data_IF_728824688078
#
_entry.id   IF_728824688078
#
_cell.length_a   1.000
_cell.length_b   1.000
_cell.length_c   1.000
_cell.angle_alpha   90.00
_cell.angle_beta   90.00
_cell.angle_gamma   90.00
#
_symmetry.space_group_name_H-M   'P 1'
#
loop_
_entity.id
_entity.type
_entity.pdbx_description
1 polymer ?
#
# COMPACT_ATOMS: atom_id res chain seq x y z
N UNK A 1 -9.00 35.55 22.57
CA UNK A 1 -7.28 36.14 22.29
C UNK A 1 -6.99 35.61 23.13
N UNK A 2 -6.04 35.15 23.22
CA UNK A 2 -5.54 34.05 23.85
C UNK A 2 -3.87 34.36 23.79
N UNK A 3 -3.00 35.40 24.68
CA UNK A 3 -1.91 35.21 24.81
C UNK A 3 -1.49 33.83 25.09
N UNK A 4 -0.69 33.23 24.07
CA UNK A 4 0.62 32.46 24.46
C UNK A 4 1.54 32.79 24.67
N UNK A 5 1.88 32.73 26.09
CA UNK A 5 3.23 33.52 26.45
C UNK A 5 4.32 32.97 25.89
N UNK A 6 5.16 33.85 24.95
CA UNK A 6 6.64 33.28 24.43
C UNK A 6 7.53 32.83 25.38
N UNK A 7 7.71 31.35 25.39
CA UNK A 7 8.84 30.76 26.47
C UNK A 7 10.17 32.15 26.03
N UNK A 8 10.71 32.90 26.90
CA UNK A 8 11.44 33.73 26.63
C UNK A 8 12.75 32.92 26.56
N UNK A 9 13.89 32.26 25.72
CA UNK A 9 15.32 31.75 25.40
C UNK A 9 16.09 32.82 26.34
N UNK A 10 16.65 32.71 27.45
CA UNK A 10 17.49 32.92 27.99
C UNK A 10 19.26 32.62 26.86
N UNK A 11 19.40 33.50 26.04
CA UNK A 11 20.50 33.47 25.13
C UNK A 11 21.90 34.16 26.54
N UNK A 12 23.14 33.06 25.88
CA UNK A 12 24.35 33.42 26.68
C UNK A 12 25.15 35.09 25.83
N UNK A 13 25.66 35.46 26.55
CA UNK A 13 26.59 36.81 26.58
C UNK A 13 26.42 37.08 24.85
N UNK A 14 26.99 35.79 24.15
CA UNK A 14 27.53 35.66 22.79
C UNK A 14 26.54 34.79 21.90
N UNK A 15 25.52 34.85 21.06
CA UNK A 15 24.91 34.38 20.32
C UNK A 15 25.77 33.94 19.08
N UNK A 16 26.01 32.43 18.87
CA UNK A 16 26.79 31.69 17.55
C UNK A 16 25.49 31.12 16.66
N UNK A 17 26.18 31.03 15.68
CA UNK A 17 25.37 30.12 14.80
C UNK A 17 25.37 28.67 15.18
N UNK A 18 26.49 28.23 15.65
CA UNK A 18 26.29 26.81 15.61
C UNK A 18 25.29 26.77 17.19
N UNK A 19 25.14 27.13 18.12
CA UNK A 19 24.72 27.20 19.35
C UNK A 19 22.81 27.32 18.47
N UNK A 20 22.83 28.13 18.24
CA UNK A 20 21.22 28.42 17.23
C UNK A 20 20.98 27.11 16.46
N UNK A 21 21.97 26.44 15.44
CA UNK A 21 21.90 25.04 14.70
C UNK A 21 21.12 23.84 15.64
N UNK A 22 22.65 23.88 16.71
CA UNK A 22 21.97 22.42 17.68
C UNK A 22 20.63 22.57 18.45
N UNK A 23 20.06 23.88 18.56
CA UNK A 23 18.90 24.19 19.25
C UNK A 23 17.98 23.68 18.05
N UNK A 24 17.84 24.21 16.93
CA UNK A 24 16.87 23.97 16.19
C UNK A 24 16.69 22.84 15.80
N UNK A 25 18.41 21.94 15.64
CA UNK A 25 18.07 20.53 15.39
C UNK A 25 17.60 19.56 16.58
N UNK A 26 17.66 19.74 17.73
CA UNK A 26 17.32 19.49 18.52
C UNK A 26 16.06 19.35 18.90
N UNK A 27 15.12 20.51 18.48
CA UNK A 27 13.63 20.62 18.67
C UNK A 27 13.13 19.32 17.70
N UNK A 28 12.18 18.80 18.08
CA UNK A 28 11.07 18.05 17.57
C UNK A 28 9.95 18.51 16.86
N UNK A 29 9.40 19.77 17.64
CA UNK A 29 8.22 20.56 17.19
C UNK A 29 8.64 21.44 16.50
N UNK A 30 8.03 21.84 14.88
CA UNK A 30 8.21 23.04 14.27
C UNK A 30 7.84 23.94 14.68
N UNK A 31 6.68 24.57 15.46
CA UNK A 31 6.88 25.76 15.86
C UNK A 31 7.58 26.41 17.27
N UNK A 32 8.48 25.46 17.71
CA UNK A 32 9.62 25.49 18.76
C UNK A 32 10.27 25.60 18.50
N UNK A 33 10.52 25.24 17.07
CA UNK A 33 12.08 25.46 16.02
C UNK A 33 12.52 27.27 15.42
N UNK A 34 10.72 27.53 14.62
CA UNK A 34 10.69 28.85 14.61
C UNK A 34 10.78 29.18 16.25
N UNK A 35 10.21 29.53 17.57
CA UNK A 35 10.70 30.26 18.68
C UNK A 35 12.07 30.27 18.42
N UNK A 36 12.90 29.71 18.97
CA UNK A 36 14.24 29.40 18.63
C UNK A 36 14.98 30.42 17.75
N UNK A 37 14.67 30.28 16.22
CA UNK A 37 15.14 31.05 15.18
C UNK A 37 14.51 32.53 15.65
N UNK A 38 13.43 33.01 15.46
CA UNK A 38 12.68 34.51 15.97
C UNK A 38 13.58 34.64 17.11
N UNK A 39 13.61 34.44 18.48
CA UNK A 39 14.71 34.59 19.18
C UNK A 39 15.75 34.86 19.23
N UNK A 40 16.87 34.32 18.38
CA UNK A 40 17.56 34.48 17.68
C UNK A 40 17.62 35.85 16.94
N UNK A 41 16.58 36.14 16.55
CA UNK A 41 17.06 37.03 15.48
C UNK A 41 16.53 38.27 16.44
N UNK A 42 16.26 38.26 17.59
CA UNK A 42 16.12 39.53 18.49
C UNK A 42 17.49 39.94 19.13
N UNK A 43 18.32 39.11 18.73
CA UNK A 43 19.91 39.59 19.02
C UNK A 43 20.75 40.19 18.19
N UNK A 44 19.84 40.49 16.93
CA UNK A 44 20.87 41.63 15.87
C UNK A 44 20.78 42.86 16.29
N UNK A 45 20.33 43.21 17.40
CA UNK A 45 21.19 44.62 18.02
C UNK A 45 22.66 44.46 18.43
N UNK A 46 22.63 42.96 19.26
CA UNK A 46 24.30 42.51 19.94
C UNK A 46 24.75 42.04 18.55
N UNK A 47 25.41 42.03 17.71
CA UNK A 47 25.68 41.63 16.22
C UNK A 47 25.49 40.39 15.85
N UNK A 48 24.55 39.45 16.24
CA UNK A 48 24.17 38.54 15.80
C UNK A 48 23.84 38.53 14.35
N UNK A 49 23.87 37.31 13.32
CA UNK A 49 23.14 37.25 12.02
C UNK A 49 22.95 35.86 11.89
N UNK A 50 22.23 35.42 11.52
CA UNK A 50 21.65 34.02 10.63
C UNK A 50 22.57 33.86 9.59
N UNK A 51 22.94 32.62 9.27
CA UNK A 51 23.79 32.27 7.92
C UNK A 51 22.83 31.61 7.01
N UNK A 52 23.05 31.21 6.01
CA UNK A 52 22.85 29.80 5.26
C UNK A 52 22.80 28.55 5.48
N UNK A 53 23.15 27.92 6.90
CA UNK A 53 22.72 26.70 7.39
C UNK A 53 21.86 26.52 8.24
N UNK A 54 21.42 27.85 9.06
CA UNK A 54 20.23 28.36 10.07
C UNK A 54 19.07 28.25 9.14
N UNK A 55 19.01 29.46 8.47
CA UNK A 55 17.60 29.33 7.21
C UNK A 55 17.62 27.97 6.52
N UNK A 56 18.75 27.17 6.58
CA UNK A 56 18.52 25.80 5.06
C UNK A 56 18.12 24.65 6.51
N UNK A 57 18.08 24.96 7.75
CA UNK A 57 17.81 24.03 8.66
C UNK A 57 16.35 24.19 9.17
N UNK A 58 16.32 25.48 9.29
CA UNK A 58 14.40 25.68 9.14
C UNK A 58 13.38 25.51 8.27
N UNK A 59 14.04 26.11 6.99
CA UNK A 59 13.13 25.47 5.55
C UNK A 59 12.59 24.00 5.65
N UNK A 60 14.16 23.49 5.68
CA UNK A 60 13.95 21.93 6.18
C UNK A 60 13.04 21.31 6.70
N UNK A 61 12.75 21.96 8.79
CA UNK A 61 12.11 21.48 9.17
C UNK A 61 10.39 21.89 8.50
N UNK A 62 10.38 23.30 7.72
CA UNK A 62 9.28 23.79 7.38
C UNK A 62 8.78 22.81 6.56
N UNK A 63 9.50 22.35 5.67
CA UNK A 63 9.06 21.28 4.13
C UNK A 63 8.93 20.10 5.02
N UNK A 64 9.12 19.97 6.26
CA UNK A 64 9.24 18.00 6.55
C UNK A 64 7.70 18.07 7.23
N UNK A 65 6.98 19.39 7.43
CA UNK A 65 5.17 19.43 7.47
C UNK A 65 4.65 19.99 6.59
N UNK A 66 4.86 19.64 5.35
CA UNK A 66 4.19 20.84 4.18
C UNK A 66 3.62 22.56 5.00
N UNK A 67 4.73 23.03 4.80
CA UNK A 67 4.51 24.20 5.43
C UNK A 67 4.89 25.42 4.97
N UNK A 68 4.90 25.05 3.28
CA UNK A 68 5.49 25.78 1.95
C UNK A 68 5.35 27.16 1.81
N UNK A 69 4.26 27.53 1.52
CA UNK A 69 4.33 29.42 1.87
C UNK A 69 5.33 29.77 2.99
N UNK A 70 5.50 29.11 3.99
CA UNK A 70 6.33 30.07 5.64
C UNK A 70 8.20 29.30 4.70
N UNK A 71 7.80 28.80 4.02
CA UNK A 71 9.44 27.91 3.66
C UNK A 71 9.79 29.41 2.77
N UNK A 72 8.90 29.58 1.66
CA UNK A 72 9.17 30.87 0.91
C UNK A 72 9.30 32.06 1.48
N UNK A 73 8.70 32.09 2.46
CA UNK A 73 8.70 33.71 3.13
C UNK A 73 10.02 33.62 3.76
N UNK A 74 10.48 32.31 3.98
CA UNK A 74 11.85 32.78 4.70
C UNK A 74 12.79 32.91 3.68
N UNK A 75 12.80 32.73 2.32
CA UNK A 75 13.26 32.84 1.40
C UNK A 75 13.47 34.47 0.86
N UNK A 76 12.07 34.79 1.41
CA UNK A 76 12.13 36.55 0.64
C UNK A 76 12.59 36.91 2.02
N UNK A 77 12.99 36.72 3.09
CA UNK A 77 13.36 36.93 4.79
C UNK A 77 14.93 37.02 4.18
N UNK A 78 15.59 36.13 3.63
CA UNK A 78 17.52 35.40 3.53
C UNK A 78 18.01 37.01 2.21
N UNK A 79 16.51 37.30 1.11
CA UNK A 79 17.00 38.50 0.41
C UNK A 79 17.30 39.79 1.04
N UNK A 80 15.78 40.16 1.99
CA UNK A 80 16.17 41.31 2.90
C UNK A 80 17.27 41.52 3.45
N UNK A 81 18.05 40.06 4.37
CA UNK A 81 19.19 39.86 5.17
C UNK A 81 20.47 39.70 4.66
N UNK A 82 20.54 40.05 3.48
CA UNK A 82 21.39 39.53 2.07
C UNK A 82 22.24 38.65 2.86
N UNK A 83 21.45 37.60 3.25
CA UNK A 83 21.77 36.13 2.81
C UNK A 83 21.82 35.08 2.27
N UNK A 84 23.21 35.08 1.62
CA UNK A 84 23.18 34.15 0.40
C UNK A 84 22.14 32.89 0.34
N UNK A 85 20.99 32.91 -0.61
CA UNK A 85 20.91 31.93 -0.94
C UNK A 85 21.48 31.16 -1.85
N UNK A 86 21.49 29.84 -1.42
CA UNK A 86 22.53 28.56 -2.20
C UNK A 86 21.29 27.71 -2.74
N UNK A 87 21.71 26.71 -4.31
CA UNK A 87 20.94 26.43 -4.78
C UNK A 87 19.91 25.18 -4.03
N UNK A 88 21.01 24.31 -3.29
CA UNK A 88 20.68 23.37 -2.45
C UNK A 88 19.21 23.86 -1.32
N UNK A 89 18.88 25.12 -0.97
CA UNK A 89 17.91 25.72 -0.25
C UNK A 89 16.91 25.43 -1.14
N UNK A 90 16.93 26.05 -2.70
CA UNK A 90 15.74 25.65 -3.53
C UNK A 90 15.62 24.26 -4.27
N UNK A 91 16.56 24.02 -4.46
CA UNK A 91 16.16 22.41 -4.65
C UNK A 91 15.79 21.71 -3.53
N UNK A 92 16.08 21.65 -2.36
CA UNK A 92 14.93 21.25 -1.02
C UNK A 92 13.64 21.72 -1.33
N UNK A 93 13.14 22.84 -1.93
CA UNK A 93 11.66 23.16 -1.70
C UNK A 93 11.04 22.26 -2.78
N UNK A 94 11.97 23.00 -4.25
CA UNK A 94 11.48 21.96 -5.51
C UNK A 94 11.55 20.89 -5.43
N UNK A 95 12.30 19.73 -4.37
CA UNK A 95 11.49 18.50 -4.27
C UNK A 95 10.64 18.17 -3.08
N UNK A 96 10.65 19.21 -2.23
CA UNK A 96 9.07 18.88 -1.24
C UNK A 96 7.68 19.67 -2.03
N UNK A 97 7.84 20.23 -2.89
CA UNK A 97 6.78 20.23 -4.29
C UNK A 97 6.46 19.26 -4.62
N UNK A 98 7.71 18.37 -5.34
CA UNK A 98 7.45 17.16 -6.21
C UNK A 98 6.79 16.39 -5.02
N UNK A 99 6.95 16.29 -3.96
CA UNK A 99 6.79 15.23 -3.09
C UNK A 99 4.62 15.04 -3.12
N UNK A 100 4.77 16.52 -3.17
CA UNK A 100 3.02 16.73 -3.14
C UNK A 100 2.40 17.11 -4.32
N UNK A 101 3.11 16.65 -5.66
CA UNK A 101 2.43 16.68 -6.67
C UNK A 101 1.93 18.10 -7.11
N UNK A 102 2.82 19.07 -6.78
CA UNK A 102 2.97 20.30 -7.36
C UNK A 102 3.73 20.99 -8.65
N UNK A 103 3.77 20.20 -9.46
CA UNK A 103 5.40 20.60 -10.95
C UNK A 103 5.36 21.93 -11.21
N UNK A 104 4.09 22.65 -11.18
CA UNK A 104 3.65 23.93 -11.56
C UNK A 104 5.08 25.16 -10.52
N UNK A 105 4.47 24.51 -9.62
CA UNK A 105 5.48 25.41 -8.10
C UNK A 105 6.99 24.99 -7.87
N UNK A 106 7.62 23.63 -8.20
CA UNK A 106 8.52 23.41 -8.72
C UNK A 106 9.33 24.26 -9.57
N UNK A 107 8.29 24.44 -11.08
CA UNK A 107 9.13 25.04 -12.19
C UNK A 107 9.56 27.20 -11.61
N UNK A 108 8.17 27.03 -10.98
CA UNK A 108 8.07 28.39 -10.53
C UNK A 108 9.82 28.79 -9.21
N UNK A 109 9.62 27.75 -8.55
CA UNK A 109 10.88 27.95 -7.74
C UNK A 109 12.10 27.79 -8.26
N UNK A 110 12.37 26.98 -9.12
CA UNK A 110 13.33 26.75 -10.28
C UNK A 110 14.64 27.89 -11.11
N UNK A 111 13.08 28.59 -11.31
CA UNK A 111 12.78 30.36 -12.12
C UNK A 111 13.96 31.51 -10.88
N UNK A 112 13.97 30.93 -9.83
CA UNK A 112 14.47 32.03 -8.78
C UNK A 112 15.90 31.42 -8.44
N UNK A 113 16.28 30.82 -9.34
CA UNK A 113 18.19 30.05 -9.15
C UNK A 113 18.43 31.23 -10.27
N UNK A 114 19.36 31.93 -9.85
CA UNK A 114 20.20 32.58 -10.82
C UNK A 114 21.37 32.04 -11.18
N UNK A 115 22.04 31.16 -11.20
CA UNK A 115 22.57 30.36 -12.08
C UNK A 115 22.60 28.93 -12.13
N UNK A 116 21.57 28.31 -12.49
CA UNK A 116 21.61 26.84 -11.83
C UNK A 116 22.59 25.89 -12.66
N UNK A 117 22.60 25.02 -11.56
CA UNK A 117 24.15 24.05 -12.26
C UNK A 117 23.49 22.63 -13.06
N UNK A 118 24.12 22.32 -13.77
CA UNK A 118 23.77 20.60 -14.01
C UNK A 118 22.97 20.11 -13.36
N UNK A 119 23.36 20.08 -11.54
CA UNK A 119 22.49 18.86 -10.97
C UNK A 119 21.37 19.52 -11.02
N UNK A 120 21.00 20.87 -10.81
CA UNK A 120 19.38 21.57 -10.65
C UNK A 120 18.65 21.35 -11.73
N UNK A 121 19.68 21.31 -13.16
CA UNK A 121 18.73 21.04 -14.06
C UNK A 121 18.50 19.44 -14.09
N UNK A 122 19.18 18.68 -13.28
CA UNK A 122 18.67 17.04 -13.64
C UNK A 122 17.95 16.64 -12.65
N UNK A 123 17.79 17.55 -11.19
CA UNK A 123 16.91 17.35 -10.34
C UNK A 123 15.50 17.52 -10.31
N UNK A 124 15.26 18.94 -11.78
CA UNK A 124 14.39 19.57 -11.31
C UNK A 124 13.64 18.39 -12.41
N UNK A 125 14.08 18.13 -13.63
CA UNK A 125 14.11 17.16 -14.56
C UNK A 125 13.08 15.87 -13.88
N UNK A 126 13.91 15.22 -13.46
CA UNK A 126 13.39 14.24 -12.49
C UNK A 126 12.21 14.15 -11.48
N UNK A 127 12.14 14.98 -11.12
CA UNK A 127 10.55 15.63 -10.40
C UNK A 127 9.93 15.77 -11.37
N UNK A 128 9.58 16.61 -12.43
CA UNK A 128 8.83 16.78 -13.69
C UNK A 128 8.35 14.94 -14.01
N UNK A 129 9.18 14.15 -14.27
CA UNK A 129 9.60 12.52 -14.67
C UNK A 129 8.84 11.48 -13.80
N UNK A 130 8.91 11.98 -12.34
CA UNK A 130 8.11 11.18 -11.38
C UNK A 130 6.82 11.33 -11.08
N UNK A 131 6.75 13.11 -11.31
CA UNK A 131 5.11 13.81 -11.81
C UNK A 131 4.39 13.72 -12.65
N UNK A 132 5.08 11.97 -13.55
CA UNK A 132 4.17 11.95 -14.94
C UNK A 132 4.28 13.01 -15.91
N UNK A 133 4.57 14.33 -15.59
CA UNK A 133 4.58 15.19 -16.65
C UNK A 133 5.89 15.10 -17.58
N UNK A 134 5.05 14.32 -18.26
CA UNK A 134 6.59 13.87 -19.44
C UNK A 134 6.88 14.63 -20.84
N UNK A 135 5.65 15.80 -20.97
CA UNK A 135 5.44 16.72 -22.16
C UNK A 135 6.13 18.09 -21.28
N UNK A 136 6.36 18.49 -20.05
CA UNK A 136 7.27 19.44 -19.63
C UNK A 136 8.86 18.85 -19.19
N UNK A 137 8.59 17.68 -18.89
CA UNK A 137 10.39 17.22 -18.92
C UNK A 137 10.85 16.82 -19.98
N UNK A 138 10.43 16.56 -21.21
CA UNK A 138 10.83 16.71 -22.61
C UNK A 138 11.18 17.91 -23.30
N UNK A 139 10.29 18.64 -22.95
CA UNK A 139 10.31 20.62 -23.11
C UNK A 139 11.85 20.87 -22.59
N UNK A 140 11.25 20.67 -20.98
CA UNK A 140 12.82 21.08 -20.42
C UNK A 140 14.42 20.45 -20.72
N UNK A 141 14.23 19.44 -20.81
CA UNK A 141 15.21 18.52 -21.16
C UNK A 141 15.86 19.41 -22.67
N UNK A 142 14.92 19.70 -23.82
CA UNK A 142 15.42 20.04 -24.70
C UNK A 142 15.70 21.94 -24.61
N UNK A 143 15.36 22.14 -23.74
CA UNK A 143 15.29 23.57 -22.85
C UNK A 143 17.25 23.52 -22.83
N UNK A 144 17.51 22.73 -21.66
CA UNK A 144 18.60 22.36 -21.14
C UNK A 144 19.70 22.02 -22.56
N UNK A 145 19.85 21.12 -23.08
CA UNK A 145 20.32 21.14 -24.66
C UNK A 145 20.32 22.63 -25.68
N UNK A 146 19.65 23.32 -25.48
CA UNK A 146 19.50 24.73 -26.01
C UNK A 146 20.91 25.84 -25.33
N UNK A 147 20.52 25.28 -23.70
CA UNK A 147 21.51 25.95 -22.93
C UNK A 147 23.38 25.43 -23.63
N UNK A 148 23.35 24.34 -24.04
CA UNK A 148 25.02 24.30 -24.39
C UNK A 148 24.86 22.85 -23.33
N UNK A 149 24.01 22.08 -22.37
CA UNK A 149 24.40 21.32 -21.50
C UNK A 149 25.24 20.22 -22.28
N UNK A 150 26.00 19.09 -22.15
CA UNK A 150 25.65 18.30 -22.40
C UNK A 150 25.09 16.87 -22.21
N UNK A 151 24.47 15.85 -22.59
CA UNK A 151 24.05 14.61 -22.44
C UNK A 151 25.01 13.93 -21.38
N UNK A 152 24.26 13.69 -20.29
CA UNK A 152 25.24 12.99 -18.61
C UNK A 152 24.57 12.24 -18.29
N UNK A 153 24.87 11.03 -18.14
CA UNK A 153 24.24 9.47 -17.73
C UNK A 153 23.55 9.68 -16.56
N UNK A 154 23.33 10.67 -15.75
CA UNK A 154 22.19 11.02 -15.06
C UNK A 154 20.93 11.69 -15.65
N UNK A 155 20.96 12.26 -16.62
CA UNK A 155 19.71 12.69 -17.36
C UNK A 155 19.33 12.21 -18.29
N UNK A 156 20.17 11.39 -19.21
CA UNK A 156 19.25 9.88 -19.86
C UNK A 156 19.25 8.94 -19.13
N UNK A 157 19.70 8.47 -17.58
CA UNK A 157 19.00 7.68 -17.16
C UNK A 157 17.32 7.72 -16.33
N UNK A 158 17.00 9.39 -16.58
CA UNK A 158 16.11 10.01 -16.20
C UNK A 158 15.31 9.66 -17.03
N UNK A 159 15.38 9.97 -18.61
CA UNK A 159 14.38 9.90 -19.42
C UNK A 159 14.52 8.64 -20.03
N UNK A 160 15.01 7.50 -19.91
CA UNK A 160 14.89 6.09 -20.27
C UNK A 160 14.03 5.48 -18.65
N UNK A 161 14.30 5.52 -17.39
CA UNK A 161 12.97 5.68 -16.62
C UNK A 161 11.88 6.17 -16.69
N UNK A 162 11.91 7.68 -17.46
CA UNK A 162 10.28 7.60 -18.23
C UNK A 162 10.33 7.08 -18.79
N UNK A 163 10.57 6.69 -20.33
CA UNK A 163 9.96 5.77 -21.33
C UNK A 163 9.90 4.59 -21.14
N UNK A 164 10.61 3.86 -20.02
CA UNK A 164 10.34 2.46 -20.00
C UNK A 164 9.53 2.22 -18.85
N UNK A 165 8.01 2.87 -18.61
CA UNK A 165 6.72 2.90 -17.67
C UNK A 165 6.06 2.61 -18.43
N UNK A 166 6.20 2.92 -20.09
CA UNK A 166 4.71 2.11 -21.11
C UNK A 166 5.81 1.85 -22.38
N UNK A 167 4.59 0.56 -22.79
CA UNK A 167 5.05 0.09 -23.73
C UNK A 167 4.96 0.38 -25.25
N UNK A 168 4.88 1.63 -25.29
CA UNK A 168 4.65 2.64 -26.91
C UNK A 168 5.75 3.02 -26.60
N UNK A 169 6.64 3.63 -25.36
CA UNK A 169 7.72 4.24 -25.19
C UNK A 169 8.80 3.19 -24.83
N UNK A 170 8.71 2.13 -24.91
CA UNK A 170 9.97 1.33 -24.54
C UNK A 170 11.21 1.32 -25.46
N UNK A 171 10.82 1.09 -27.04
CA UNK A 171 11.92 1.24 -28.02
C UNK A 171 12.23 2.18 -27.50
N UNK A 172 11.88 3.49 -27.77
CA UNK A 172 12.64 4.57 -27.39
C UNK A 172 13.48 5.03 -26.22
N UNK A 173 13.17 4.06 -25.46
CA UNK A 173 13.83 4.04 -24.55
C UNK A 173 15.76 2.95 -24.58
N UNK A 174 15.21 1.96 -24.78
CA UNK A 174 16.52 1.29 -25.80
C UNK A 174 17.29 1.56 -26.79
N UNK A 175 16.63 2.95 -27.35
CA UNK A 175 17.03 3.73 -28.64
C UNK A 175 18.27 4.09 -28.26
N UNK A 176 17.74 5.24 -26.58
CA UNK A 176 18.29 6.33 -25.94
C UNK A 176 20.01 5.40 -25.54
N UNK A 177 19.81 4.27 -24.94
CA UNK A 177 20.73 3.14 -24.27
C UNK A 177 21.71 2.74 -25.08
N UNK A 178 21.55 2.97 -26.75
CA UNK A 178 22.55 2.56 -27.77
C UNK A 178 23.16 4.04 -28.18
N UNK A 179 22.54 4.68 -28.29
CA UNK A 179 23.24 6.32 -28.78
C UNK A 179 23.79 6.81 -27.14
N UNK A 180 23.55 6.38 -25.96
CA UNK A 180 24.57 6.44 -24.96
C UNK A 180 26.41 6.97 -25.43
N UNK A 181 26.74 5.81 -26.00
CA UNK A 181 28.11 5.67 -26.58
C UNK A 181 28.54 6.91 -27.27
N UNK A 182 27.76 7.18 -28.23
CA UNK A 182 27.90 8.12 -29.23
C UNK A 182 28.11 9.22 -28.99
N UNK A 183 27.59 10.24 -27.55
CA UNK A 183 27.30 11.35 -26.84
C UNK A 183 28.50 11.01 -25.66
N UNK A 184 29.47 10.11 -25.54
CA UNK A 184 30.43 10.14 -24.70
C UNK A 184 30.03 9.31 -23.39
N UNK A 185 29.30 8.90 -23.18
CA UNK A 185 27.98 8.64 -22.30
C UNK A 185 28.05 6.86 -22.23
N UNK A 186 28.84 6.58 -21.00
CA UNK A 186 28.84 4.89 -20.65
C UNK A 186 27.48 4.47 -20.10
N UNK A 187 27.00 3.53 -20.44
CA UNK A 187 25.81 3.51 -19.77
C UNK A 187 26.38 2.38 -18.59
N UNK A 188 25.84 2.27 -17.20
CA UNK A 188 25.99 1.85 -15.97
C UNK A 188 24.90 0.66 -15.41
N UNK A 189 25.53 0.24 -14.05
CA UNK A 189 24.57 -0.63 -13.86
C UNK A 189 22.52 -0.45 -13.82
N UNK A 190 23.11 1.54 -13.68
CA UNK A 190 21.28 1.39 -13.07
C UNK A 190 20.66 1.61 -14.55
N UNK A 191 21.72 2.00 -15.57
CA UNK A 191 20.37 2.29 -16.82
C UNK A 191 19.97 0.77 -17.43
N UNK A 192 21.04 -0.08 -17.23
CA UNK A 192 20.44 -1.43 -17.42
C UNK A 192 19.44 -2.03 -16.82
N UNK A 193 19.71 -1.79 -15.36
CA UNK A 193 18.38 -2.29 -14.33
C UNK A 193 17.02 -1.76 -14.54
N UNK A 194 17.04 -0.23 -14.72
CA UNK A 194 16.01 0.43 -15.35
C UNK A 194 15.29 -0.30 -15.80
N UNK A 195 15.69 -0.20 -17.82
CA UNK A 195 15.86 -1.00 -18.80
C UNK A 195 14.76 -2.40 -18.99
N UNK A 196 16.29 -3.33 -17.78
CA UNK A 196 15.08 -4.65 -17.26
C UNK A 196 14.23 -4.41 -16.80
N UNK A 197 14.06 -3.75 -15.69
CA UNK A 197 12.79 -3.46 -14.87
C UNK A 197 11.83 -3.37 -15.55
N UNK A 198 11.52 -2.24 -16.29
CA UNK A 198 10.53 -1.76 -17.59
C UNK A 198 10.28 -2.78 -18.29
N UNK A 199 10.77 -3.72 -19.00
CA UNK A 199 10.78 -5.09 -19.81
C UNK A 199 10.21 -5.98 -19.04
N UNK A 200 10.67 -6.33 -17.92
CA UNK A 200 9.86 -7.21 -16.93
C UNK A 200 8.67 -6.72 -16.66
N UNK A 201 8.06 -5.65 -16.31
CA UNK A 201 7.20 -4.85 -15.79
C UNK A 201 5.97 -4.75 -17.14
N UNK A 202 6.51 -4.77 -18.38
CA UNK A 202 5.71 -4.73 -19.40
C UNK A 202 5.61 -6.81 -19.95
N UNK A 203 6.10 -7.67 -19.26
CA UNK A 203 6.09 -9.16 -19.54
C UNK A 203 6.96 -9.50 -20.70
N UNK A 204 7.87 -8.85 -21.09
CA UNK A 204 9.06 -8.41 -22.44
C UNK A 204 9.94 -9.20 -21.47
N UNK A 205 10.12 -10.94 -21.26
CA UNK A 205 11.36 -11.03 -20.51
C UNK A 205 12.13 -11.67 -21.29
N UNK A 206 11.98 -11.88 -22.71
CA UNK A 206 13.05 -12.64 -23.60
C UNK A 206 13.91 -11.25 -23.65
N UNK A 207 13.06 -10.15 -24.50
CA UNK A 207 13.90 -8.71 -24.78
C UNK A 207 14.75 -8.40 -22.70
N UNK A 208 14.37 -8.73 -21.85
CA UNK A 208 14.87 -8.14 -20.73
C UNK A 208 16.49 -9.60 -20.56
N UNK A 209 16.15 -10.73 -21.03
CA UNK A 209 17.20 -11.46 -20.85
C UNK A 209 18.60 -11.70 -21.75
N UNK A 210 17.76 -10.81 -22.81
CA UNK A 210 18.98 -10.29 -23.51
C UNK A 210 19.91 -9.13 -23.60
N UNK A 211 18.95 -7.78 -22.83
CA UNK A 211 19.70 -7.01 -22.04
C UNK A 211 20.23 -7.26 -21.20
N UNK A 212 19.75 -8.69 -20.59
CA UNK A 212 21.07 -8.94 -19.23
C UNK A 212 22.03 -9.05 -19.11
N UNK A 213 22.32 -9.95 -20.29
CA UNK A 213 23.17 -10.75 -21.23
C UNK A 213 24.21 -9.74 -21.78
N UNK A 214 23.59 -8.43 -22.69
CA UNK A 214 24.66 -7.62 -22.83
C UNK A 214 25.20 -6.65 -21.68
N UNK A 215 24.19 -6.78 -20.93
CA UNK A 215 25.01 -6.15 -19.54
C UNK A 215 26.30 -6.69 -19.00
N UNK A 216 26.23 -8.16 -19.17
CA UNK A 216 27.23 -8.76 -18.43
C UNK A 216 28.49 -8.59 -19.33
N UNK A 217 28.11 -9.00 -20.78
CA UNK A 217 28.99 -8.38 -21.89
C UNK A 217 29.58 -7.32 -22.10
N UNK A 218 29.11 -6.18 -21.37
CA UNK A 218 29.82 -4.68 -21.43
C UNK A 218 30.50 -4.57 -20.36
N UNK A 219 30.58 -5.51 -19.48
CA UNK A 219 31.28 -5.04 -18.05
C UNK A 219 30.29 -4.88 -17.26
N UNK A 220 29.43 -4.28 -17.28
CA UNK A 220 28.81 -3.50 -16.24
C UNK A 220 28.06 -4.76 -15.36
N UNK A 221 28.18 -4.71 -14.24
CA UNK A 221 28.18 -6.17 -13.18
C UNK A 221 26.70 -5.86 -12.88
N UNK A 222 25.94 -6.90 -12.62
CA UNK A 222 24.23 -7.17 -12.07
C UNK A 222 24.47 -6.64 -10.65
N UNK A 223 23.34 -6.10 -10.82
CA UNK A 223 23.29 -5.36 -9.01
C UNK A 223 21.85 -6.74 -8.18
N UNK A 224 21.95 -6.57 -7.01
CA UNK A 224 20.51 -7.17 -6.23
C UNK A 224 19.22 -6.96 -7.17
N UNK A 225 19.13 -5.51 -7.76
CA UNK A 225 17.84 -5.09 -8.32
C UNK A 225 17.97 -5.47 -9.33
N UNK A 226 18.71 -5.83 -10.18
CA UNK A 226 18.76 -6.56 -11.47
C UNK A 226 18.42 -7.79 -11.54
N UNK A 227 18.94 -8.57 -10.62
CA UNK A 227 18.88 -10.22 -10.79
C UNK A 227 17.10 -10.13 -9.89
N UNK A 228 16.69 -9.50 -8.89
CA UNK A 228 15.52 -9.16 -8.41
C UNK A 228 13.89 -9.25 -9.81
N UNK A 229 14.43 -8.29 -10.47
CA UNK A 229 13.64 -7.65 -11.34
C UNK A 229 13.03 -8.46 -12.54
N UNK A 230 13.93 -9.33 -13.06
CA UNK A 230 14.59 -10.86 -13.72
C UNK A 230 13.53 -11.74 -13.32
N UNK A 231 13.90 -12.58 -11.57
CA UNK A 231 13.24 -13.25 -10.97
C UNK A 231 12.18 -12.83 -11.02
N UNK A 232 11.46 -11.98 -10.63
CA UNK A 232 10.14 -11.71 -10.27
C UNK A 232 9.41 -11.67 -12.11
N UNK A 233 9.64 -11.15 -13.35
CA UNK A 233 10.10 -10.66 -13.97
C UNK A 233 9.58 -12.57 -14.47
N UNK A 234 10.37 -13.27 -14.22
CA UNK A 234 9.89 -14.90 -14.72
C UNK A 234 8.81 -15.54 -14.15
N UNK A 235 9.22 -15.63 -12.70
CA UNK A 235 8.15 -15.97 -11.72
C UNK A 235 6.33 -15.74 -12.08
N UNK A 236 6.57 -13.90 -12.53
CA UNK A 236 4.80 -13.98 -12.95
C UNK A 236 4.67 -14.46 -14.67
N UNK A 237 5.70 -14.61 -15.14
CA UNK A 237 5.41 -15.47 -16.65
C UNK A 237 5.39 -17.32 -16.84
N UNK A 238 5.25 -17.54 -15.38
CA UNK A 238 5.48 -19.21 -15.40
C UNK A 238 6.47 -19.65 -15.71
N UNK A 239 7.54 -19.05 -15.88
CA UNK A 239 9.06 -19.53 -16.26
C UNK A 239 9.94 -19.82 -15.00
N UNK A 240 9.15 -20.94 -14.02
CA UNK A 240 9.75 -20.39 -12.83
C UNK A 240 11.25 -21.30 -12.54
N UNK A 241 11.34 -22.43 -13.28
CA UNK A 241 12.55 -23.29 -12.90
C UNK A 241 13.91 -22.46 -13.24
N UNK A 242 13.55 -21.24 -14.75
CA UNK A 242 14.49 -20.51 -15.20
C UNK A 242 14.95 -19.12 -13.87
N UNK A 243 13.79 -18.72 -13.05
CA UNK A 243 13.85 -17.85 -11.96
C UNK A 243 14.62 -18.07 -10.43
N UNK A 244 14.40 -19.96 -10.40
CA UNK A 244 15.10 -20.34 -9.25
C UNK A 244 16.75 -20.60 -10.02
N UNK A 245 16.97 -21.00 -11.21
CA UNK A 245 18.38 -20.95 -11.59
C UNK A 245 19.30 -19.36 -11.60
N UNK A 246 18.28 -18.25 -11.85
CA UNK A 246 18.95 -16.96 -11.45
C UNK A 246 18.86 -16.47 -10.16
N UNK A 247 18.03 -16.99 -8.98
CA UNK A 247 18.22 -17.36 -7.29
C UNK A 247 19.60 -17.66 -7.16
N UNK A 248 19.82 -19.41 -7.44
CA UNK A 248 21.15 -20.00 -7.50
C UNK A 248 22.06 -19.03 -8.04
N UNK A 249 21.95 -18.40 -9.00
CA UNK A 249 23.40 -17.58 -9.80
C UNK A 249 23.80 -16.33 -8.94
N UNK A 250 22.61 -15.61 -8.69
CA UNK A 250 22.82 -14.41 -7.93
C UNK A 250 23.41 -14.79 -6.31
N UNK A 251 23.12 -15.95 -5.82
CA UNK A 251 23.79 -16.70 -4.65
C UNK A 251 25.38 -17.26 -4.98
N UNK A 252 25.52 -17.88 -5.80
CA UNK A 252 27.10 -18.50 -6.43
C UNK A 252 27.85 -16.79 -6.38
N UNK A 253 27.20 -16.00 -7.13
CA UNK A 253 27.76 -14.37 -7.50
C UNK A 253 28.26 -13.86 -5.95
N UNK A 254 27.81 -14.20 -4.90
CA UNK A 254 27.71 -13.92 -3.40
C UNK A 254 26.97 -12.34 -3.71
N UNK A 255 25.59 -12.17 -4.60
CA UNK A 255 25.11 -11.54 -4.34
C UNK A 255 24.09 -11.36 -3.24
N UNK A 256 23.94 -10.82 -2.09
CA UNK A 256 22.59 -11.41 -1.58
C UNK A 256 21.50 -11.07 -1.97
N UNK A 257 20.36 -12.44 -1.85
CA UNK A 257 18.32 -11.65 -2.18
C UNK A 257 18.51 -10.76 -1.02
N UNK A 258 17.29 -10.24 -1.55
CA UNK A 258 16.23 -9.68 -0.57
C UNK A 258 14.85 -9.97 0.03
N UNK A 259 14.28 -9.17 0.34
CA UNK A 259 13.16 -9.57 1.13
C UNK A 259 11.93 -9.56 -0.35
N UNK A 260 12.33 -8.57 -1.22
CA UNK A 260 11.81 -9.10 -2.41
C UNK A 260 11.64 -10.10 -3.46
N UNK A 261 12.92 -10.35 -3.61
CA UNK A 261 13.49 -11.55 -4.24
C UNK A 261 12.93 -12.90 -3.55
N UNK A 262 12.90 -12.71 -2.47
CA UNK A 262 12.50 -13.95 -2.06
C UNK A 262 10.74 -14.20 -1.98
N UNK A 263 10.28 -13.23 -1.33
CA UNK A 263 8.69 -12.64 -2.17
C UNK A 263 8.36 -13.27 -3.28
N UNK A 264 9.46 -12.79 -4.58
CA UNK A 264 9.12 -13.18 -5.48
C UNK A 264 9.25 -14.48 -6.25
N UNK A 265 9.66 -15.57 -5.65
CA UNK A 265 10.00 -16.92 -6.01
C UNK A 265 8.82 -17.39 -5.04
N UNK A 266 8.49 -16.99 -3.93
CA UNK A 266 7.26 -17.51 -3.14
C UNK A 266 6.31 -17.34 -4.11
N UNK A 267 5.95 -15.73 -4.38
CA UNK A 267 4.86 -15.73 -5.32
C UNK A 267 4.72 -16.45 -6.80
N UNK A 268 6.13 -17.07 -7.10
CA UNK A 268 5.80 -17.61 -8.12
C UNK A 268 5.69 -19.47 -8.13
N UNK A 269 6.25 -20.09 -6.92
CA UNK A 269 5.73 -21.13 -6.51
C UNK A 269 4.10 -21.47 -6.45
N UNK A 270 3.79 -20.28 -5.13
CA UNK A 270 1.82 -20.39 -5.27
C UNK A 270 1.18 -20.09 -6.61
N UNK A 271 1.82 -19.85 -7.57
CA UNK A 271 0.85 -19.29 -8.61
C UNK A 271 1.22 -20.88 -9.83
N UNK A 272 1.85 -21.53 -9.26
CA UNK A 272 2.23 -22.81 -10.09
C UNK A 272 1.42 -24.18 -9.29
N UNK A 273 1.36 -23.84 -7.80
CA UNK A 273 0.50 -24.64 -7.44
C UNK A 273 1.46 -25.69 -6.58
N UNK A 274 2.39 -25.03 -6.06
CA UNK A 274 3.69 -25.11 -5.27
C UNK A 274 4.34 -24.76 -4.03
N UNK A 275 2.71 -24.40 -3.45
CA UNK A 275 2.88 -23.83 -1.88
C UNK A 275 3.75 -24.00 -0.78
N UNK A 276 3.56 -25.63 -1.07
CA UNK A 276 4.33 -26.38 0.21
C UNK A 276 5.88 -26.11 0.04
N UNK A 277 6.60 -25.82 -1.44
CA UNK A 277 8.46 -25.64 -1.67
C UNK A 277 7.72 -23.91 -1.17
N UNK A 278 7.26 -23.19 -1.24
CA UNK A 278 7.04 -21.69 -1.02
C UNK A 278 7.16 -21.74 0.42
N UNK A 279 6.39 -22.53 1.54
CA UNK A 279 7.04 -22.67 2.99
C UNK A 279 8.11 -22.87 3.19
N UNK A 280 9.24 -23.91 2.02
CA UNK A 280 10.47 -24.11 2.37
C UNK A 280 10.98 -22.75 2.54
N UNK A 281 10.95 -21.81 0.90
CA UNK A 281 11.55 -20.61 0.95
C UNK A 281 11.01 -19.33 1.95
N UNK A 282 9.96 -19.87 2.89
CA UNK A 282 10.27 -18.46 3.74
C UNK A 282 10.95 -19.10 4.88
N UNK A 283 10.76 -20.67 5.40
CA UNK A 283 12.17 -20.48 6.07
C UNK A 283 13.09 -20.43 6.14
N UNK A 284 13.96 -20.65 4.95
CA UNK A 284 14.83 -20.08 4.53
C UNK A 284 15.26 -18.75 4.48
N UNK A 285 13.92 -17.71 4.12
CA UNK A 285 14.73 -16.38 4.14
C UNK A 285 14.83 -16.05 5.56
N UNK A 286 14.08 -16.52 6.64
CA UNK A 286 13.58 -16.22 8.30
C UNK A 286 15.10 -16.90 8.55
N UNK A 287 15.81 -18.04 8.01
CA UNK A 287 17.06 -18.80 8.55
C UNK A 287 18.56 -17.47 8.35
N UNK A 288 17.95 -17.02 7.01
CA UNK A 288 18.94 -15.86 6.74
C UNK A 288 18.66 -14.28 7.08
N UNK A 289 17.88 -14.23 8.37
CA UNK A 289 17.23 -13.24 8.95
C UNK A 289 16.48 -12.41 8.25
N UNK A 290 16.13 -12.01 6.78
CA UNK A 290 14.92 -11.49 6.29
C UNK A 290 13.59 -11.44 7.08
N UNK A 291 13.32 -10.63 7.48
CA UNK A 291 12.14 -10.85 8.42
C UNK A 291 10.58 -10.72 6.84
N UNK A 292 9.83 -11.79 6.62
CA UNK A 292 8.52 -11.58 6.12
C UNK A 292 8.08 -10.67 6.42
N UNK A 293 7.57 -9.70 5.38
CA UNK A 293 6.38 -8.90 5.13
C UNK A 293 4.78 -9.33 5.11
N UNK A 294 3.94 -8.49 5.12
CA UNK A 294 2.24 -8.84 5.05
C UNK A 294 2.24 -9.54 3.55
N UNK A 295 2.91 -8.75 2.39
CA UNK A 295 2.38 -9.46 1.25
C UNK A 295 2.96 -10.47 1.44
N UNK A 296 4.62 -11.07 1.48
CA UNK A 296 5.07 -12.54 1.67
C UNK A 296 3.84 -13.52 2.32
N UNK A 297 3.31 -13.37 3.39
CA UNK A 297 2.50 -13.81 3.89
C UNK A 297 0.89 -13.83 3.13
N UNK A 298 0.65 -13.14 2.50
CA UNK A 298 -0.46 -12.89 2.42
C UNK A 298 -0.63 -13.94 0.72
N UNK A 299 0.57 -13.28 0.10
CA UNK A 299 0.80 -14.49 -0.92
C UNK A 299 0.74 -15.82 -1.17
N UNK A 300 1.56 -16.34 0.16
CA UNK A 300 1.66 -17.77 0.54
C UNK A 300 0.39 -18.29 1.22
N UNK A 301 -0.49 -17.88 2.01
CA UNK A 301 -2.07 -17.92 2.21
C UNK A 301 -2.70 -17.77 1.22
N UNK A 302 -2.79 -17.13 0.17
CA UNK A 302 -3.53 -17.33 -0.88
C UNK A 302 -3.36 -18.76 -2.01
N UNK A 303 -1.53 -18.92 -1.89
CA UNK A 303 -1.47 -19.60 -2.94
C UNK A 303 -1.74 -21.12 -2.39
N UNK A 304 -1.97 -21.53 -0.38
CA UNK A 304 -2.31 -22.88 -0.08
C UNK A 304 -3.77 -22.45 -0.18
N UNK A 305 -4.35 -21.39 0.29
CA UNK A 305 -5.83 -21.52 0.26
C UNK A 305 -6.78 -22.02 -1.29
N UNK A 306 -6.03 -21.66 -2.54
CA UNK A 306 -6.12 -22.07 -3.34
C UNK A 306 -5.58 -23.57 -3.94
N UNK A 307 -4.46 -24.00 -3.32
CA UNK A 307 -4.69 -25.47 -3.24
C UNK A 307 -5.13 -26.41 -2.11
N UNK A 308 -6.11 -25.51 -1.33
CA UNK A 308 -6.86 -26.27 -0.08
C UNK A 308 -5.87 -26.91 1.11
N UNK A 309 -4.92 -26.32 1.18
CA UNK A 309 -4.08 -27.12 2.14
C UNK A 309 -4.36 -26.28 3.35
N UNK A 310 -5.68 -26.61 4.43
CA UNK A 310 -6.03 -26.23 5.04
C UNK A 310 -4.67 -25.63 6.80
N UNK A 311 -3.98 -27.17 6.81
CA UNK A 311 -3.52 -27.17 7.81
C UNK A 311 -2.62 -26.24 7.92
N UNK A 312 -1.74 -26.47 6.89
CA UNK A 312 -0.84 -25.50 6.50
C UNK A 312 -0.94 -24.28 6.27
N UNK A 313 -2.19 -23.84 5.87
CA UNK A 313 -2.74 -22.28 5.84
C UNK A 313 -3.25 -21.81 7.37
N UNK A 314 -3.79 -22.37 8.52
CA UNK A 314 -3.68 -22.18 9.78
C UNK A 314 -2.36 -22.04 10.34
N UNK A 315 -1.29 -22.80 10.17
CA UNK A 315 0.06 -22.99 10.87
C UNK A 315 1.14 -21.44 9.98
N UNK A 316 0.53 -20.90 8.98
CA UNK A 316 1.50 -19.82 8.17
C UNK A 316 0.57 -18.35 8.95
N UNK A 317 -0.96 -18.90 9.00
CA UNK A 317 -2.01 -17.39 9.64
C UNK A 317 -1.30 -17.14 10.83
N UNK A 318 -1.17 -17.95 12.39
CA UNK A 318 -0.94 -18.30 13.30
C UNK A 318 1.03 -17.27 13.70
N UNK A 319 1.45 -18.17 12.54
CA UNK A 319 2.92 -17.38 12.65
C UNK A 319 2.88 -16.28 12.21
N UNK A 320 2.21 -15.55 11.52
CA UNK A 320 1.97 -14.13 10.56
C UNK A 320 1.54 -13.27 12.28
N UNK A 321 0.88 -13.68 13.01
CA UNK A 321 0.35 -13.79 13.91
C UNK A 321 1.74 -13.13 15.05
N UNK A 322 1.93 -14.71 15.36
CA UNK A 322 3.09 -14.45 16.60
C UNK A 322 4.34 -13.68 15.75
N UNK A 323 4.64 -13.13 14.75
CA UNK A 323 5.48 -12.15 14.51
C UNK A 323 5.34 -10.36 14.27
N UNK A 324 3.88 -10.47 15.17
CA UNK A 324 3.25 -8.84 15.33
C UNK A 324 2.46 -8.34 13.84
N UNK A 325 2.21 -9.23 12.93
CA UNK A 325 1.68 -8.99 11.85
C UNK A 325 0.45 -9.10 12.21
N UNK A 326 -0.34 -8.04 12.15
CA UNK A 326 -2.08 -7.59 12.20
C UNK A 326 -2.58 -8.38 11.00
N UNK A 327 -3.16 -9.32 10.52
CA UNK A 327 -4.17 -9.52 9.51
C UNK A 327 -5.05 -8.81 9.02
N UNK A 328 -5.16 -8.51 7.75
CA UNK A 328 -6.34 -7.63 7.38
C UNK A 328 -7.69 -8.67 7.45
N UNK A 329 -8.55 -7.73 6.93
CA UNK A 329 -10.37 -8.08 6.69
C UNK A 329 -9.70 -9.57 5.25
N UNK A 330 -8.84 -9.18 4.22
CA UNK A 330 -8.57 -9.80 3.30
C UNK A 330 -8.30 -11.16 3.69
N UNK A 331 -7.34 -11.47 4.33
CA UNK A 331 -6.90 -12.63 5.11
C UNK A 331 -7.54 -13.45 5.69
N UNK A 332 -8.46 -12.53 7.09
CA UNK A 332 -9.20 -13.73 7.41
C UNK A 332 -10.37 -13.61 6.40
N UNK A 333 -11.28 -13.32 5.38
CA UNK A 333 -12.02 -14.06 4.33
C UNK A 333 -11.50 -14.85 3.95
N UNK A 334 -10.25 -15.03 3.24
CA UNK A 334 -9.21 -16.19 2.49
C UNK A 334 -9.51 -17.50 3.95
N UNK A 335 -9.23 -17.15 5.16
CA UNK A 335 -9.56 -18.74 5.78
C UNK A 335 -10.94 -19.19 6.14
N UNK A 336 -11.65 -18.03 6.09
CA UNK A 336 -13.29 -18.42 6.22
C UNK A 336 -14.13 -18.98 5.28
N UNK A 337 -13.28 -18.35 4.02
CA UNK A 337 -13.88 -18.84 3.07
C UNK A 337 -13.36 -20.45 2.65
N UNK A 338 -12.22 -20.54 3.12
CA UNK A 338 -11.74 -21.73 3.35
C UNK A 338 -12.15 -22.94 3.92
N UNK A 339 -12.61 -22.54 5.35
CA UNK A 339 -13.61 -23.34 6.00
C UNK A 339 -14.75 -23.65 5.64
N UNK A 340 -15.64 -22.40 4.90
CA UNK A 340 -16.81 -22.63 4.34
C UNK A 340 -16.96 -23.52 3.17
N UNK A 341 -16.14 -23.69 2.38
CA UNK A 341 -16.15 -24.59 1.30
C UNK A 341 -15.72 -26.04 1.52
N UNK A 342 -15.06 -26.18 2.85
CA UNK A 342 -15.05 -27.27 3.49
C UNK A 342 -16.13 -27.62 4.32
N UNK A 343 -17.11 -26.72 4.41
CA UNK A 343 -18.59 -27.17 5.36
C UNK A 343 -18.27 -27.04 6.91
N UNK A 344 -16.88 -26.51 7.34
CA UNK A 344 -16.40 -26.51 8.54
C UNK A 344 -16.83 -24.88 9.12
N UNK A 345 -18.19 -24.70 9.35
CA UNK A 345 -18.54 -23.50 9.49
C UNK A 345 -18.62 -22.98 10.78
N UNK A 346 -18.64 -24.29 11.99
CA UNK A 346 -18.27 -23.47 13.55
C UNK A 346 -17.16 -22.74 12.90
N UNK A 347 -15.97 -23.85 12.42
CA UNK A 347 -14.46 -23.06 12.57
C UNK A 347 -14.44 -21.48 12.33
N UNK A 348 -14.96 -21.81 10.66
CA UNK A 348 -15.18 -20.18 10.51
C UNK A 348 -16.01 -19.36 11.04
N UNK A 349 -17.24 -19.45 11.84
CA UNK A 349 -17.28 -18.93 12.91
C UNK A 349 -16.33 -18.08 14.14
N UNK A 350 -15.50 -19.38 14.51
CA UNK A 350 -14.58 -18.61 15.13
C UNK A 350 -13.45 -17.66 14.24
N UNK A 351 -13.30 -17.98 13.45
CA UNK A 351 -12.44 -16.82 12.97
C UNK A 351 -13.29 -15.49 12.72
N UNK A 352 -14.27 -15.67 12.28
CA UNK A 352 -15.19 -14.19 12.17
C UNK A 352 -15.66 -13.70 13.63
N UNK A 353 -15.85 -14.46 14.50
CA UNK A 353 -15.48 -13.46 15.97
C UNK A 353 -14.05 -13.23 16.11
N UNK A 354 -12.89 -14.36 15.91
CA UNK A 354 -11.76 -13.58 15.96
C UNK A 354 -11.35 -12.33 15.31
N UNK A 355 -12.03 -11.95 14.19
CA UNK A 355 -11.48 -10.92 13.58
C UNK A 355 -12.42 -9.35 14.15
N UNK A 356 -13.45 -9.99 14.39
CA UNK A 356 -14.39 -8.99 15.45
C UNK A 356 -13.62 -8.38 16.62
N UNK A 357 -13.14 -9.28 17.39
CA UNK A 357 -12.55 -9.22 18.74
C UNK A 357 -10.97 -7.96 18.36
N UNK A 358 -10.57 -8.70 17.34
CA UNK A 358 -9.39 -7.87 17.12
C UNK A 358 -9.50 -6.44 16.69
N UNK A 359 -10.76 -6.00 16.51
CA UNK A 359 -11.28 -5.00 15.96
C UNK A 359 -10.52 -4.47 14.60
N UNK A 360 -10.66 -5.70 14.04
CA UNK A 360 -10.55 -5.76 12.35
C UNK A 360 -11.34 -4.59 11.93
N UNK A 361 -10.90 -3.03 11.27
CA UNK A 361 -11.97 -2.17 10.72
C UNK A 361 -12.62 -2.26 9.43
N UNK A 362 -13.83 -2.32 9.64
CA UNK A 362 -14.50 -2.39 8.62
C UNK A 362 -14.63 -0.91 7.59
N UNK A 363 -13.73 -1.07 6.57
CA UNK A 363 -13.85 -0.05 5.36
C UNK A 363 -14.88 0.22 4.29
N UNK A 364 -14.97 0.90 3.90
CA UNK A 364 -15.92 1.55 2.96
C UNK A 364 -15.22 0.26 2.00
N UNK A 365 -14.15 -0.01 2.09
CA UNK A 365 -13.75 -0.96 0.41
C UNK A 365 -13.54 -2.12 0.36
N UNK A 366 -13.81 -2.57 1.33
CA UNK A 366 -13.77 -4.77 2.53
C UNK A 366 -15.28 -4.34 2.27
N UNK A 367 -16.12 -3.67 2.48
CA UNK A 367 -17.64 -3.89 3.05
C UNK A 367 -18.38 -5.20 2.59
N UNK A 368 -17.65 -4.98 1.32
CA UNK A 368 -18.75 -5.96 0.26
C UNK A 368 -18.44 -7.56 0.80
N UNK A 369 -16.89 -7.78 1.16
CA UNK A 369 -16.22 -8.11 1.46
C UNK A 369 -17.15 -9.47 2.94
N UNK A 370 -17.07 -8.73 3.88
CA UNK A 370 -17.69 -8.06 5.16
C UNK A 370 -18.93 -8.86 4.58
N UNK A 371 -19.94 -8.44 4.02
CA UNK A 371 -21.16 -8.61 3.51
C UNK A 371 -21.01 -10.29 3.23
N UNK A 372 -19.98 -10.71 2.41
CA UNK A 372 -20.26 -11.84 2.07
C UNK A 372 -20.12 -12.88 2.78
N UNK A 373 -19.36 -12.76 3.56
CA UNK A 373 -18.58 -13.72 4.68
C UNK A 373 -19.56 -13.42 5.88
N UNK A 374 -20.30 -12.85 6.32
CA UNK A 374 -21.37 -13.48 7.43
C UNK A 374 -22.43 -13.93 6.70
N UNK A 375 -22.71 -13.20 5.83
CA UNK A 375 -24.04 -13.91 4.90
C UNK A 375 -23.81 -15.74 5.05
N UNK A 376 -22.14 -16.01 4.11
CA UNK A 376 -21.66 -17.39 3.96
C UNK A 376 -21.73 -18.58 5.29
N UNK A 377 -21.55 -17.60 6.03
CA UNK A 377 -21.28 -18.30 7.34
C UNK A 377 -22.81 -18.57 8.33
N UNK A 378 -23.32 -17.77 7.71
CA UNK A 378 -25.05 -17.89 8.67
C UNK A 378 -25.84 -18.65 7.50
N UNK A 379 -25.62 -18.92 6.49
CA UNK A 379 -26.07 -19.93 5.74
C UNK A 379 -25.59 -21.45 5.81
N UNK A 380 -24.35 -21.40 5.72
CA UNK A 380 -23.46 -22.92 6.34
C UNK A 380 -23.80 -23.33 7.89
N UNK A 381 -24.17 -22.35 8.19
CA UNK A 381 -24.39 -22.76 9.94
C UNK A 381 -26.28 -23.36 9.68
N UNK A 382 -26.65 -22.48 9.44
CA UNK A 382 -28.32 -22.84 9.46
C UNK A 382 -28.60 -23.78 8.43
N UNK A 383 -27.84 -24.67 7.01
CA UNK A 383 -28.66 -25.05 6.33
C UNK A 383 -27.62 -26.32 6.92
N UNK A 384 -26.05 -26.86 7.59
CA UNK A 384 -25.16 -27.64 8.22
C UNK A 384 -26.17 -28.36 9.46
N UNK A 385 -27.29 -28.28 9.43
CA UNK A 385 -27.60 -29.14 10.56
C UNK A 385 -27.61 -29.36 12.44
N UNK A 386 -26.66 -28.64 12.54
CA UNK A 386 -26.43 -28.78 14.02
C UNK A 386 -26.38 -27.07 15.09
N UNK A 387 -25.73 -26.44 14.60
CA UNK A 387 -25.57 -25.10 15.07
C UNK A 387 -26.26 -23.85 14.62
N UNK A 388 -27.27 -24.18 14.28
CA UNK A 388 -28.07 -23.10 13.67
C UNK A 388 -28.46 -22.00 14.47
N UNK A 389 -28.61 -22.24 15.78
CA UNK A 389 -28.82 -21.05 16.88
C UNK A 389 -27.29 -20.41 17.51
N UNK A 390 -25.90 -20.70 16.42
CA UNK A 390 -24.89 -20.15 16.25
C UNK A 390 -24.90 -19.05 15.26
N UNK A 391 -25.45 -19.22 14.26
CA UNK A 391 -25.94 -18.86 13.20
C UNK A 391 -26.72 -17.66 12.89
N UNK A 392 -28.05 -17.84 13.86
CA UNK A 392 -28.78 -16.88 14.30
C UNK A 392 -27.82 -15.60 15.37
N UNK A 393 -27.38 -16.35 16.04
CA UNK A 393 -26.66 -15.00 17.00
C UNK A 393 -26.03 -14.52 15.90
N UNK A 394 -25.12 -14.66 14.97
CA UNK A 394 -23.98 -14.21 13.80
C UNK A 394 -24.59 -12.84 13.19
N UNK A 395 -25.82 -13.65 13.06
CA UNK A 395 -27.07 -12.95 12.26
C UNK A 395 -27.63 -11.70 12.89
N UNK A 396 -27.84 -12.06 14.39
CA UNK A 396 -27.88 -10.51 15.58
C UNK A 396 -26.88 -9.74 15.68
N UNK A 397 -25.77 -10.32 15.36
CA UNK A 397 -24.38 -9.61 15.37
C UNK A 397 -24.13 -8.51 13.81
N UNK A 398 -25.00 -9.10 13.03
CA UNK A 398 -24.83 -8.73 11.42
C UNK A 398 -25.43 -7.33 11.57
N UNK A 399 -27.07 -7.62 11.97
CA UNK A 399 -27.80 -6.14 12.20
C UNK A 399 -27.14 -5.60 12.93
N UNK A 400 -26.92 -5.48 14.28
CA UNK A 400 -26.40 -4.87 15.17
C UNK A 400 -25.23 -3.88 14.50
N UNK A 401 -24.51 -4.22 13.59
CA UNK A 401 -23.14 -3.79 12.93
C UNK A 401 -23.94 -2.93 11.06
N UNK A 402 -25.43 -2.95 11.38
CA UNK A 402 -25.37 -2.36 9.87
C UNK A 402 -25.13 -3.20 8.48
N UNK A 403 -24.73 -4.49 9.07
CA UNK A 403 -24.31 -5.33 7.76
C UNK A 403 -25.12 -5.96 6.99
N UNK A 404 -25.64 -5.61 6.18
CA UNK A 404 -26.47 -6.09 5.12
C UNK A 404 -26.97 -7.81 5.14
N UNK A 405 -27.75 -8.28 4.87
CA UNK A 405 -28.16 -9.76 4.75
C UNK A 405 -29.24 -9.93 3.34
N UNK A 406 -28.45 -10.77 3.11
CA UNK A 406 -28.93 -11.66 1.42
C UNK A 406 -30.27 -12.04 2.03
N UNK A 407 -30.78 -12.10 0.45
CA UNK A 407 -32.45 -12.82 0.97
C UNK A 407 -32.08 -14.29 1.02
N UNK A 408 -31.36 -15.01 0.62
CA UNK A 408 -31.12 -16.40 1.11
C UNK A 408 -30.50 -16.82 2.27
N UNK A 409 -30.10 -15.63 2.75
CA UNK A 409 -29.87 -16.26 3.92
C UNK A 409 -30.75 -15.47 5.50
N UNK A 410 -31.99 -14.78 4.87
CA UNK A 410 -32.91 -14.64 5.58
C UNK A 410 -33.53 -15.95 5.74
N UNK A 411 -33.93 -16.53 3.94
CA UNK A 411 -34.61 -17.42 4.13
C UNK A 411 -34.36 -19.00 4.49
N UNK A 412 -32.79 -18.97 4.41
CA UNK A 412 -32.19 -20.08 5.11
C UNK A 412 -32.16 -20.29 7.03
N UNK A 413 -32.48 -18.64 7.27
CA UNK A 413 -32.76 -18.51 8.95
C UNK A 413 -34.20 -18.97 9.36
N UNK A 414 -35.13 -18.62 8.04
CA UNK A 414 -36.11 -19.01 8.95
C UNK A 414 -36.63 -20.28 8.50
N UNK A 415 -36.15 -21.20 7.36
CA UNK A 415 -36.45 -22.22 7.39
C UNK A 415 -35.52 -23.39 8.58
N UNK A 416 -34.64 -23.13 9.00
CA UNK A 416 -33.84 -23.60 10.47
C UNK A 416 -34.81 -23.30 11.37
N UNK A 417 -35.21 -22.60 11.82
CA UNK A 417 -36.58 -22.35 12.39
C UNK A 417 -37.87 -23.17 12.58
N UNK A 418 -38.27 -22.79 11.20
CA UNK A 418 -39.69 -23.81 10.66
C UNK A 418 -39.16 -25.27 11.20
N UNK A 419 -37.68 -26.06 10.76
CA UNK A 419 -37.08 -27.10 11.40
C UNK A 419 -37.44 -27.57 12.52
N UNK A 420 -37.26 -26.35 13.56
CA UNK A 420 -37.41 -26.61 15.06
C UNK A 420 -38.76 -26.14 15.70
N UNK A 421 -39.60 -26.10 14.88
CA UNK A 421 -40.60 -25.56 15.13
C UNK A 421 -40.84 -23.96 16.29
N UNK A 422 -39.60 -23.12 15.99
CA UNK A 422 -39.64 -21.82 16.82
C UNK A 422 -40.66 -20.74 15.70
N UNK A 423 -41.53 -20.82 15.47
CA UNK A 423 -42.39 -20.12 14.98
C UNK A 423 -42.03 -18.45 14.99
N UNK A 424 -41.71 -18.18 16.21
CA UNK A 424 -41.94 -16.86 16.95
C UNK A 424 -40.59 -16.32 16.08
N UNK A 425 -39.19 -16.78 16.43
CA UNK A 425 -38.47 -16.54 16.17
C UNK A 425 -38.32 -16.85 14.15
N UNK A 426 -39.15 -17.66 13.45
CA UNK A 426 -39.20 -17.53 12.20
C UNK A 426 -40.43 -16.09 11.85
N UNK A 427 -40.83 -16.06 11.92
CA UNK A 427 -41.96 -14.61 12.01
C UNK A 427 -41.31 -13.57 12.29
N UNK A 428 -40.55 -13.42 13.35
CA UNK A 428 -39.76 -11.99 13.53
C UNK A 428 -38.76 -11.72 12.49
N UNK A 429 -38.23 -12.83 11.87
CA UNK A 429 -36.65 -12.94 10.86
C UNK A 429 -37.57 -12.38 9.61
N UNK A 430 -38.62 -12.53 9.49
CA UNK A 430 -39.69 -12.37 8.09
C UNK A 430 -40.04 -11.04 8.12
N UNK A 431 -40.48 -10.62 9.60
CA UNK A 431 -40.60 -8.91 9.62
C UNK A 431 -39.44 -7.96 9.13
N UNK A 432 -38.29 -8.69 10.13
CA UNK A 432 -37.41 -7.96 9.87
C UNK A 432 -36.58 -7.90 8.41
N UNK A 433 -37.02 -9.28 7.51
CA UNK A 433 -36.62 -9.15 6.04
C UNK A 433 -37.75 -8.40 5.19
N UNK A 434 -38.65 -8.12 5.54
CA UNK A 434 -39.82 -7.03 5.02
C UNK A 434 -39.35 -5.72 5.05
N UNK A 435 -38.72 -5.42 6.26
CA UNK A 435 -38.20 -3.73 7.01
C UNK A 435 -37.01 -3.73 5.67
N UNK A 436 -36.51 -4.85 5.32
CA UNK A 436 -35.41 -4.48 4.50
C UNK A 436 -35.66 -4.13 2.76
N UNK A 437 -36.88 -4.69 2.87
CA UNK A 437 -37.43 -4.10 1.33
C UNK A 437 -37.10 -5.49 0.37
N UNK A 438 -37.08 -6.44 1.16
CA UNK A 438 -37.04 -7.91 0.66
C UNK A 438 -38.09 -8.74 0.66
N UNK A 439 -38.42 -9.81 -0.89
CA UNK A 439 -39.55 -10.78 -0.93
C UNK A 439 -39.62 -11.83 -0.11
N UNK A 440 -40.68 -12.22 0.62
CA UNK A 440 -40.30 -13.08 0.75
C UNK A 440 -40.53 -14.16 -0.23
N UNK A 441 -40.04 -15.61 -0.42
CA UNK A 441 -40.00 -16.53 -1.23
C UNK A 441 -41.34 -17.23 -1.14
N UNK A 442 -42.47 -17.71 -2.09
CA UNK A 442 -43.15 -18.73 -1.73
C UNK A 442 -42.63 -20.04 -1.02
N UNK A 443 -42.39 -20.52 -1.30
CA UNK A 443 -41.49 -21.42 -0.21
C UNK A 443 -41.16 -21.42 1.08
N UNK A 444 -40.95 -20.39 1.34
CA UNK A 444 -40.81 -19.85 2.90
C UNK A 444 -42.23 -19.64 3.57
N UNK A 445 -42.48 -18.82 2.34
CA UNK A 445 -44.37 -18.94 3.17
C UNK A 445 -45.44 -20.17 3.40
N UNK A 446 -44.75 -21.00 2.67
CA UNK A 446 -45.09 -22.41 2.72
C UNK A 446 -44.92 -23.29 3.86
N UNK A 447 -43.59 -23.58 3.90
CA UNK A 447 -43.06 -24.09 5.54
C UNK A 447 -43.70 -23.59 6.46
N UNK A 448 -44.00 -21.78 6.89
CA UNK A 448 -44.41 -21.25 8.10
C UNK A 448 -46.30 -21.31 8.35
N UNK A 449 -46.31 -21.38 7.18
CA UNK A 449 -47.94 -21.38 6.79
C UNK A 449 -48.32 -23.21 7.38
N UNK A 450 -48.20 -24.11 6.71
CA UNK A 450 -47.69 -25.65 6.91
C UNK A 450 -47.15 -25.79 8.45
N UNK A 451 -46.63 -25.14 9.03
CA UNK A 451 -45.53 -25.79 10.34
C UNK A 451 -46.64 -24.72 11.65
N UNK A 452 -47.12 -23.85 10.96
CA UNK A 452 -48.39 -23.10 11.96
C UNK A 452 -49.68 -23.90 12.00
N UNK A 453 -50.15 -24.18 10.75
CA UNK A 453 -51.00 -24.80 10.99
C UNK A 453 -51.24 -26.17 11.25
N UNK A 454 -50.33 -27.01 11.02
CA UNK A 454 -49.81 -28.55 11.57
C UNK A 454 -50.03 -28.96 12.97
N UNK A 455 -50.08 -27.72 13.99
CA UNK A 455 -49.64 -27.97 15.27
C UNK A 455 -51.04 -28.36 15.64
N UNK A 456 -52.57 -27.94 15.21
CA UNK A 456 -53.45 -28.17 16.02
C UNK A 456 -54.19 -27.44 17.19
N UNK A 457 -53.15 -26.37 17.37
CA UNK A 457 -52.95 -25.39 18.73
C UNK A 457 -53.87 -24.01 17.99
N UNK A 458 -55.13 -24.12 17.93
CA UNK A 458 -55.58 -22.83 17.03
C UNK A 458 -55.21 -21.65 18.08
N UNK A 459 -55.38 -21.13 19.04
CA UNK A 459 -54.91 -19.91 20.09
C UNK A 459 -53.65 -19.20 19.45
N UNK A 460 -52.35 -20.39 19.80
CA UNK A 460 -51.00 -20.07 19.00
C UNK A 460 -50.96 -19.78 17.71
N UNK A 461 -51.53 -20.10 16.89
CA UNK A 461 -51.56 -20.50 15.11
C UNK A 461 -51.97 -19.13 14.69
N UNK A 462 -53.29 -18.44 16.02
CA UNK A 462 -53.91 -17.13 15.35
C UNK A 462 -53.01 -15.89 15.50
N UNK A 463 -52.59 -15.93 16.90
CA UNK A 463 -51.56 -14.84 17.04
C UNK A 463 -50.00 -14.72 16.32
N UNK A 464 -49.85 -15.51 15.74
CA UNK A 464 -48.60 -16.49 15.01
C UNK A 464 -49.19 -15.78 13.30
N UNK A 465 -50.83 -16.02 12.43
CA UNK A 465 -50.95 -15.62 11.72
C UNK A 465 -51.44 -14.35 11.68
N UNK A 466 -52.22 -13.55 12.95
CA UNK A 466 -52.09 -12.10 12.89
C UNK A 466 -50.57 -11.08 12.32
N UNK A 467 -50.04 -11.46 13.13
CA UNK A 467 -48.37 -11.13 12.89
C UNK A 467 -48.18 -10.81 11.58
N UNK A 468 -48.02 -12.10 10.87
CA UNK A 468 -48.03 -12.47 9.34
C UNK A 468 -48.99 -12.02 8.36
N UNK A 469 -50.12 -11.30 8.67
CA UNK A 469 -50.90 -10.50 8.03
C UNK A 469 -50.76 -9.42 8.06
N UNK A 470 -50.02 -8.53 9.12
CA UNK A 470 -49.72 -7.18 9.23
C UNK A 470 -48.13 -7.15 8.04
N UNK A 471 -47.58 -8.38 7.79
CA UNK A 471 -46.00 -7.76 7.06
C UNK A 471 -46.67 -8.14 5.82
N UNK A 472 -48.17 -8.70 5.12
CA UNK A 472 -48.32 -8.74 3.54
C UNK A 472 -49.42 -8.32 2.63
N UNK A 473 -49.43 -6.76 4.03
CA UNK A 473 -50.19 -5.88 3.46
C UNK A 473 -49.15 -4.45 3.53
#
# INVERSE_FOLDING_TARGET
>A
MVMRSKAIIKWPKQVTTSLVEQLIKSERNVEKALTVFDSASAEYANGFRHDHTTYSLIISKLLSVNQFKRAEDFIDRMKTENCKITEDILLSICRAYGRVHKPHDVMRIFQKISDPTIKAYVTVFSILVDENQLKVAFKFYRYMRQLGFPPSVPSLNVLIKALSKNESTMDSAIKILREMPKHGCTPDTYTYGTLINGLCKLSKIKEAKDLFKEMETKGCSPSVVTYTSLIHGLSQSNNLNESMSLFHEMESKNITPNVYTYSSIINGLCKNGRSLEAIEFLQIMITKHHKPNMVTYSTLLHGLSKEKKIPECLAIFDRMKLQGLKPDAGLYWKIIELFCENKKYDKAANYLDEMVFEGVPIKRVTWGIHVKIHNSVVRGLCNGGNDGNRGFQVYCRMRGKGICVDVETFEDIIGFFCGKRDFEKAVRVVGEMVVDGCCVGEGVWSDLVCGVCGKGEVEEGGEVMSKLVVFGN
#
